data_IF_009988984172
#
_entry.id   IF_009988984172
#
_cell.length_a   1.000
_cell.length_b   1.000
_cell.length_c   1.000
_cell.angle_alpha   90.00
_cell.angle_beta   90.00
_cell.angle_gamma   90.00
#
_symmetry.space_group_name_H-M   'P 1'
#
loop_
_entity.id
_entity.type
_entity.pdbx_description
1 polymer ?
#
# COMPACT_ATOMS: atom_id res chain seq x y z
N UNK A 1 31.81 5.54 81.80
CA UNK A 1 32.72 6.38 80.62
C UNK A 1 31.83 6.19 79.81
N UNK A 2 31.25 7.06 78.75
CA UNK A 2 31.18 6.99 77.50
C UNK A 2 32.07 7.28 76.61
N UNK A 3 32.77 6.77 75.92
CA UNK A 3 33.38 7.40 74.72
C UNK A 3 32.74 7.86 73.71
N UNK A 4 32.64 9.06 73.69
CA UNK A 4 32.38 9.74 72.48
C UNK A 4 32.97 9.39 71.28
N UNK A 5 32.44 9.01 70.41
CA UNK A 5 32.93 8.65 68.83
C UNK A 5 33.51 9.76 68.13
N UNK A 6 34.63 10.37 67.62
CA UNK A 6 34.63 11.64 66.83
C UNK A 6 33.76 11.02 65.46
N UNK A 7 33.15 11.92 65.17
CA UNK A 7 32.62 11.63 63.71
C UNK A 7 33.48 12.34 62.77
N UNK A 8 33.92 11.17 61.74
CA UNK A 8 34.78 11.78 60.79
C UNK A 8 34.26 12.89 60.15
N UNK A 9 35.37 13.68 59.64
CA UNK A 9 34.81 14.80 58.78
C UNK A 9 34.75 14.96 57.58
N UNK A 10 33.96 15.51 56.63
CA UNK A 10 33.94 15.30 55.01
C UNK A 10 35.21 15.65 54.31
N UNK A 11 35.62 15.54 53.91
CA UNK A 11 36.95 16.00 52.93
C UNK A 11 36.56 16.69 51.21
N UNK A 12 36.84 17.76 51.17
CA UNK A 12 37.05 18.19 49.95
C UNK A 12 36.95 16.74 48.53
N UNK A 13 37.96 16.27 48.78
CA UNK A 13 38.31 14.94 47.54
C UNK A 13 37.10 14.26 47.44
N UNK A 14 36.11 13.70 49.28
CA UNK A 14 35.49 13.15 49.06
C UNK A 14 33.42 13.76 48.22
N UNK A 15 34.05 14.82 47.68
CA UNK A 15 32.59 16.13 47.29
C UNK A 15 33.22 15.90 46.30
N UNK A 16 33.88 16.18 45.99
CA UNK A 16 34.69 16.32 44.42
C UNK A 16 34.38 14.72 43.24
N UNK A 17 34.97 13.47 44.32
CA UNK A 17 34.37 12.37 43.80
C UNK A 17 32.93 11.87 43.78
N UNK A 18 32.46 12.52 44.55
CA UNK A 18 30.66 12.10 44.61
C UNK A 18 29.94 13.15 43.23
N UNK A 19 30.83 13.90 43.20
CA UNK A 19 29.70 14.94 41.99
C UNK A 19 29.90 14.72 41.01
N UNK A 20 31.46 13.89 40.71
CA UNK A 20 32.44 13.55 39.50
C UNK A 20 31.79 12.04 39.10
N UNK A 21 31.19 11.54 39.80
CA UNK A 21 30.43 9.94 39.53
C UNK A 21 29.37 10.37 39.54
N UNK A 22 28.49 11.48 40.09
CA UNK A 22 27.17 11.46 39.90
C UNK A 22 26.42 12.44 38.81
N UNK A 23 27.86 12.98 38.18
CA UNK A 23 27.78 13.67 37.12
C UNK A 23 27.84 12.40 35.61
N UNK A 24 28.78 11.84 36.12
CA UNK A 24 29.14 10.71 34.92
C UNK A 24 27.78 9.69 34.47
N UNK A 25 27.32 9.10 35.78
CA UNK A 25 25.87 8.28 36.10
C UNK A 25 24.64 9.44 35.25
N UNK A 26 24.18 10.80 35.65
CA UNK A 26 23.54 11.79 35.21
C UNK A 26 24.18 11.56 33.30
N UNK A 27 25.01 12.11 32.84
CA UNK A 27 25.37 12.06 31.46
C UNK A 27 25.28 10.58 30.90
N UNK A 28 25.02 9.51 31.58
CA UNK A 28 24.65 8.18 30.97
C UNK A 28 23.28 7.77 31.25
N UNK A 29 22.95 8.22 31.78
CA UNK A 29 21.24 8.21 31.90
C UNK A 29 20.63 9.06 30.71
N UNK A 30 20.98 9.97 30.95
CA UNK A 30 20.02 11.22 29.38
C UNK A 30 20.90 10.15 28.12
N UNK A 31 22.04 10.09 27.97
CA UNK A 31 22.32 9.12 26.51
C UNK A 31 21.41 7.59 26.41
N UNK A 32 21.26 7.14 27.86
CA UNK A 32 20.57 5.91 27.48
C UNK A 32 18.89 6.22 27.00
N UNK A 33 18.12 7.30 27.75
CA UNK A 33 16.96 7.82 27.56
C UNK A 33 17.20 8.12 26.27
N UNK A 34 17.69 9.28 25.71
CA UNK A 34 17.89 9.44 24.66
C UNK A 34 17.79 8.29 23.20
N UNK A 35 19.01 7.29 23.55
CA UNK A 35 18.80 6.39 22.67
C UNK A 35 17.18 5.48 22.75
N UNK A 36 16.79 5.50 23.75
CA UNK A 36 15.80 4.83 24.16
C UNK A 36 14.22 5.10 22.87
N UNK A 37 14.35 6.32 23.51
CA UNK A 37 13.43 7.68 22.10
C UNK A 37 13.77 7.35 21.44
N UNK A 38 14.72 7.71 20.62
CA UNK A 38 14.85 7.50 19.13
C UNK A 38 14.47 5.98 18.56
N UNK A 39 14.65 5.04 19.01
CA UNK A 39 14.64 3.81 18.59
C UNK A 39 13.23 3.69 18.76
N UNK A 40 12.05 3.80 19.75
CA UNK A 40 10.75 4.14 19.82
C UNK A 40 10.58 5.00 18.78
N UNK A 41 10.37 5.95 18.29
CA UNK A 41 10.17 6.82 16.99
C UNK A 41 10.38 6.03 15.92
N UNK A 42 11.90 5.92 15.26
CA UNK A 42 11.85 4.91 14.56
C UNK A 42 10.89 3.36 14.18
N UNK A 43 11.03 3.10 15.37
CA UNK A 43 9.51 1.54 15.39
C UNK A 43 8.68 2.02 15.26
N UNK A 44 7.88 3.05 15.89
CA UNK A 44 6.65 3.66 15.65
C UNK A 44 6.33 3.67 13.66
N UNK A 45 7.61 5.00 13.29
CA UNK A 45 7.44 5.13 12.11
C UNK A 45 7.16 4.35 10.80
N UNK A 46 8.01 2.50 11.28
CA UNK A 46 8.21 1.55 10.60
C UNK A 46 7.06 0.95 11.18
N UNK A 47 6.01 1.10 11.92
CA UNK A 47 5.01 0.03 11.76
C UNK A 47 4.17 1.14 11.32
N UNK A 48 3.81 2.42 11.31
CA UNK A 48 3.24 3.21 10.71
C UNK A 48 2.64 2.95 9.16
N UNK A 49 3.96 3.00 8.78
CA UNK A 49 4.26 2.63 7.20
C UNK A 49 4.43 0.74 6.74
N UNK A 50 4.05 0.04 7.70
CA UNK A 50 3.68 -1.32 7.37
C UNK A 50 1.90 -1.27 7.49
N UNK A 51 1.56 -0.87 8.49
CA UNK A 51 0.04 -0.87 8.26
C UNK A 51 -0.49 0.02 7.62
N UNK A 52 -0.04 0.85 6.53
CA UNK A 52 -0.53 1.69 5.46
C UNK A 52 -0.84 1.10 4.22
N UNK A 53 0.71 0.26 4.14
CA UNK A 53 0.99 -0.87 3.44
C UNK A 53 -0.13 -1.82 3.72
N UNK A 54 -0.59 -2.48 3.97
CA UNK A 54 -1.21 -3.41 4.85
C UNK A 54 -2.57 -2.94 4.38
N UNK A 55 -3.27 -1.89 4.55
CA UNK A 55 -4.81 -1.05 4.35
C UNK A 55 -4.36 -0.93 2.92
N UNK A 56 -3.85 -1.04 2.38
CA UNK A 56 -3.85 -0.24 1.15
C UNK A 56 -3.64 -1.28 0.09
N UNK A 57 -3.28 -2.88 0.72
CA UNK A 57 -3.62 -4.08 0.36
C UNK A 57 -4.82 -4.89 0.52
N UNK A 58 -5.39 -4.28 1.96
CA UNK A 58 -6.82 -4.81 1.81
C UNK A 58 -7.94 -3.76 0.96
N UNK A 59 -7.78 -2.53 0.79
CA UNK A 59 -8.71 -2.28 -0.41
C UNK A 59 -7.98 -2.42 -1.78
N UNK A 60 -7.37 -3.04 -2.24
CA UNK A 60 -6.72 -3.90 -3.45
C UNK A 60 -7.29 -5.04 -3.73
N UNK A 61 -7.47 -5.90 -2.47
CA UNK A 61 -7.74 -7.01 -2.61
C UNK A 61 -9.19 -7.02 -2.78
N UNK A 62 -10.08 -5.88 -1.93
CA UNK A 62 -11.66 -5.78 -2.32
C UNK A 62 -11.86 -5.50 -4.06
N UNK A 63 -10.94 -4.28 -4.06
CA UNK A 63 -11.12 -4.29 -5.54
C UNK A 63 -10.84 -5.66 -6.62
N UNK A 64 -9.96 -5.89 -6.47
CA UNK A 64 -9.53 -7.14 -7.10
C UNK A 64 -10.38 -8.94 -7.35
N UNK A 65 -10.89 -8.60 -6.17
CA UNK A 65 -12.07 -9.41 -5.82
C UNK A 65 -13.35 -9.53 -6.57
N UNK A 66 -13.75 -8.13 -6.85
CA UNK A 66 -14.59 -7.48 -7.50
C UNK A 66 -14.51 -7.18 -8.96
N UNK A 67 -13.46 -7.60 -9.66
CA UNK A 67 -12.99 -7.32 -10.96
C UNK A 67 -14.39 -7.92 -11.26
N UNK A 68 -14.89 -6.96 -12.71
CA UNK A 68 -15.90 -7.31 -13.46
C UNK A 68 -15.59 -8.34 -14.54
N UNK A 69 -16.34 -9.14 -14.50
CA UNK A 69 -15.92 -10.58 -15.39
C UNK A 69 -16.79 -10.27 -16.56
N UNK A 70 -15.81 -11.06 -17.77
CA UNK A 70 -15.53 -11.20 -18.93
C UNK A 70 -17.32 -11.45 -19.58
N UNK A 71 -18.10 -11.66 -18.94
CA UNK A 71 -19.18 -12.12 -19.37
C UNK A 71 -20.39 -10.94 -19.52
N UNK A 72 -19.98 -10.01 -18.92
CA UNK A 72 -20.23 -8.52 -18.23
C UNK A 72 -19.88 -7.47 -18.91
N UNK A 73 -18.31 -7.45 -19.21
CA UNK A 73 -17.91 -6.27 -20.15
C UNK A 73 -17.27 -6.51 -21.26
N UNK A 74 -17.41 -7.76 -21.42
CA UNK A 74 -17.29 -8.68 -22.99
C UNK A 74 -15.60 -8.73 -23.14
N UNK A 75 -15.04 -8.23 -24.31
CA UNK A 75 -13.97 -8.28 -24.81
C UNK A 75 -13.08 -6.63 -24.24
N UNK A 76 -13.49 -6.22 -23.80
CA UNK A 76 -12.58 -4.87 -22.74
C UNK A 76 -11.84 -5.55 -21.81
N UNK A 77 -11.00 -4.69 -22.34
CA UNK A 77 -9.45 -4.90 -20.51
C UNK A 77 -10.71 -4.92 -18.92
N UNK A 78 -10.22 -6.12 -18.16
CA UNK A 78 -10.27 -6.45 -16.93
C UNK A 78 -9.26 -5.17 -16.30
N UNK A 79 -8.35 -5.68 -16.74
CA UNK A 79 -6.94 -4.63 -15.51
C UNK A 79 -6.03 -4.86 -16.21
N UNK A 80 -5.42 -3.14 -16.25
CA UNK A 80 -4.14 -2.82 -16.62
C UNK A 80 -3.09 -2.93 -15.79
N UNK A 81 -1.85 -3.36 -15.14
CA UNK A 81 -1.15 -2.63 -14.72
C UNK A 81 0.18 -2.42 -15.33
N UNK A 82 0.83 -1.53 -14.99
CA UNK A 82 2.33 -0.80 -14.85
C UNK A 82 2.97 -0.54 -13.73
N UNK A 83 4.02 -0.32 -13.84
CA UNK A 83 5.02 0.14 -12.60
C UNK A 83 4.54 1.34 -11.88
N UNK A 84 3.55 2.11 -11.99
CA UNK A 84 3.14 3.31 -11.39
C UNK A 84 1.19 3.71 -11.31
N UNK A 85 0.60 2.24 -12.62
CA UNK A 85 -0.46 2.97 -12.50
C UNK A 85 -1.08 0.99 -12.38
N UNK A 86 -2.34 0.89 -11.64
CA UNK A 86 -3.49 0.05 -11.95
C UNK A 86 -4.63 0.59 -11.60
N UNK A 87 -5.26 0.09 -13.47
CA UNK A 87 -6.27 0.17 -13.95
C UNK A 87 -7.29 -0.61 -13.77
N UNK A 88 -8.56 -0.59 -13.14
CA UNK A 88 -9.28 -2.05 -13.57
C UNK A 88 -10.89 -1.93 -13.48
N UNK A 89 -11.76 -2.37 -14.32
CA UNK A 89 -12.99 -2.43 -13.91
C UNK A 89 -13.81 -3.32 -13.19
N UNK A 90 -14.46 -2.85 -11.60
CA UNK A 90 -15.20 -3.86 -10.89
C UNK A 90 -16.57 -3.79 -11.03
N UNK A 91 -17.07 -4.64 -10.64
CA UNK A 91 -18.90 -4.67 -10.22
C UNK A 91 -19.19 -4.01 -8.80
N UNK A 92 -20.07 -3.44 -8.76
CA UNK A 92 -20.61 -2.94 -7.73
C UNK A 92 -21.83 -3.13 -7.49
N UNK A 93 -22.10 -3.68 -6.18
CA UNK A 93 -23.42 -4.10 -5.74
C UNK A 93 -23.85 -3.04 -5.00
N UNK A 94 -25.39 -2.35 -5.17
CA UNK A 94 -25.93 -1.97 -3.86
C UNK A 94 -27.35 -2.54 -3.56
N UNK A 95 -27.82 -2.18 -2.42
CA UNK A 95 -28.83 -3.05 -1.95
C UNK A 95 -30.16 -2.99 -2.52
N UNK A 96 -30.94 -3.40 -3.14
CA UNK A 96 -32.08 -3.22 -4.06
C UNK A 96 -31.63 -2.48 -5.46
N UNK A 97 -30.72 -2.51 -5.98
CA UNK A 97 -30.20 -1.69 -7.13
C UNK A 97 -29.61 -2.98 -8.13
N UNK A 98 -29.98 -2.93 -9.52
CA UNK A 98 -29.29 -3.73 -10.21
C UNK A 98 -27.60 -3.73 -10.00
N UNK A 99 -26.51 -4.50 -10.54
CA UNK A 99 -25.08 -4.12 -10.37
C UNK A 99 -24.68 -2.73 -11.71
N UNK A 100 -23.82 -2.29 -11.10
CA UNK A 100 -23.13 -1.06 -11.58
C UNK A 100 -21.78 -1.38 -12.06
N UNK A 101 -20.99 -0.80 -12.63
CA UNK A 101 -19.56 -0.98 -13.25
C UNK A 101 -18.53 0.19 -13.16
N UNK A 102 -17.89 0.02 -12.22
CA UNK A 102 -16.80 1.37 -12.20
C UNK A 102 -14.98 1.01 -12.41
N UNK A 103 -14.77 2.23 -13.08
CA UNK A 103 -13.01 2.03 -12.96
C UNK A 103 -12.58 2.26 -12.42
N UNK A 104 -11.57 1.57 -11.40
CA UNK A 104 -10.50 2.29 -9.83
C UNK A 104 -9.05 2.09 -10.60
N UNK A 105 -8.97 3.09 -10.50
CA UNK A 105 -7.32 3.67 -10.57
C UNK A 105 -6.42 3.77 -9.19
N UNK A 106 -5.57 3.14 -9.15
CA UNK A 106 -4.61 3.46 -8.32
C UNK A 106 -3.52 4.03 -9.34
N UNK A 107 -2.88 4.93 -8.63
CA UNK A 107 -2.18 5.60 -8.51
C UNK A 107 -1.06 6.64 -8.05
N UNK A 108 0.71 5.67 -8.34
CA UNK A 108 1.56 5.83 -6.98
C UNK A 108 1.94 7.32 -8.22
N UNK A 109 2.20 8.62 -7.46
CA UNK A 109 3.16 9.78 -7.87
C UNK A 109 3.48 10.43 -6.49
N UNK A 110 4.86 10.44 -6.88
CA UNK A 110 5.66 11.69 -6.16
C UNK A 110 5.91 10.70 -4.78
N UNK A 111 5.67 9.41 -4.33
CA UNK A 111 6.00 8.69 -3.38
C UNK A 111 4.60 8.42 -2.21
N UNK A 112 3.92 8.93 -3.60
CA UNK A 112 1.97 9.12 -2.88
C UNK A 112 1.19 7.81 -3.47
N UNK A 113 0.71 6.83 -3.30
CA UNK A 113 0.33 6.10 -3.52
C UNK A 113 -2.02 6.28 -3.05
N UNK A 114 -2.62 6.99 -4.52
CA UNK A 114 -3.57 7.34 -4.54
C UNK A 114 -4.45 6.14 -4.89
N UNK A 115 -6.07 6.22 -4.61
CA UNK A 115 -6.64 5.31 -5.59
C UNK A 115 -8.18 5.96 -5.77
N UNK A 116 -8.38 6.51 -6.82
CA UNK A 116 -9.15 7.27 -7.43
C UNK A 116 -10.73 5.72 -8.20
N UNK A 117 -11.74 6.68 -8.64
CA UNK A 117 -13.16 5.46 -8.56
C UNK A 117 -13.84 6.40 -9.37
N UNK A 118 -14.19 6.21 -10.94
CA UNK A 118 -15.02 6.61 -11.90
C UNK A 118 -17.04 6.75 -11.11
N UNK A 119 -17.52 7.63 -12.03
CA UNK A 119 -18.92 7.45 -11.41
C UNK A 119 -19.31 6.13 -11.99
N UNK A 120 -20.36 5.01 -11.29
CA UNK A 120 -21.21 3.87 -11.42
C UNK A 120 -21.63 4.11 -12.95
N UNK A 121 -21.97 3.10 -13.40
CA UNK A 121 -22.37 3.28 -14.98
C UNK A 121 -23.09 1.56 -15.23
N UNK A 122 -24.24 1.76 -15.48
CA UNK A 122 -24.24 0.14 -16.59
C UNK A 122 -24.21 0.17 -18.13
N UNK A 123 -24.06 1.39 -18.61
CA UNK A 123 -23.85 1.72 -19.89
C UNK A 123 -22.35 1.62 -20.72
N UNK A 124 -22.28 0.23 -21.33
CA UNK A 124 -21.09 -0.14 -21.69
C UNK A 124 -20.25 0.90 -22.47
N UNK A 125 -20.99 1.69 -23.21
CA UNK A 125 -20.37 3.06 -23.73
C UNK A 125 -20.00 3.91 -22.60
N UNK A 126 -20.78 4.30 -22.22
CA UNK A 126 -20.10 5.22 -20.85
C UNK A 126 -18.86 4.74 -20.05
N UNK A 127 -18.96 3.90 -19.77
CA UNK A 127 -18.00 2.50 -19.37
C UNK A 127 -16.44 2.83 -20.05
N UNK A 128 -16.59 2.91 -21.61
CA UNK A 128 -15.42 2.79 -22.23
C UNK A 128 -15.09 4.54 -22.60
N UNK A 129 -15.92 5.74 -22.24
CA UNK A 129 -15.47 6.74 -21.83
C UNK A 129 -14.87 7.22 -20.72
N UNK A 130 -15.41 6.10 -19.46
CA UNK A 130 -15.12 6.58 -18.61
C UNK A 130 -13.53 5.76 -18.24
N UNK A 131 -13.49 4.55 -18.89
CA UNK A 131 -12.06 3.96 -19.08
C UNK A 131 -11.15 4.90 -19.55
N UNK A 132 -11.23 5.21 -20.66
CA UNK A 132 -10.05 6.31 -21.47
C UNK A 132 -10.08 7.53 -21.01
N UNK A 133 -11.22 8.12 -20.01
CA UNK A 133 -10.99 9.53 -19.26
C UNK A 133 -9.82 9.21 -17.97
N UNK A 134 -9.74 8.38 -17.11
CA UNK A 134 -8.55 7.73 -16.68
C UNK A 134 -7.53 7.34 -17.59
N UNK A 135 -7.19 6.83 -18.43
CA UNK A 135 -6.52 6.86 -19.13
C UNK A 135 -5.60 8.35 -19.58
N UNK A 136 -6.26 9.10 -19.73
CA UNK A 136 -5.70 10.54 -19.89
C UNK A 136 -5.46 11.31 -18.68
N UNK A 137 -6.32 10.89 -17.34
CA UNK A 137 -6.08 11.40 -16.28
C UNK A 137 -6.96 12.90 -16.35
N UNK A 138 -8.20 12.66 -17.43
CA UNK A 138 -9.21 13.75 -17.51
C UNK A 138 -10.44 13.52 -17.03
N UNK A 139 -10.78 12.32 -15.98
CA UNK A 139 -11.60 12.26 -15.24
C UNK A 139 -11.80 13.23 -13.74
N UNK A 140 -12.55 14.01 -14.02
CA UNK A 140 -12.28 15.27 -13.07
C UNK A 140 -13.82 15.09 -12.27
N UNK A 141 -14.80 14.28 -11.91
CA UNK A 141 -15.77 13.63 -11.31
C UNK A 141 -15.37 12.75 -9.69
N UNK A 142 -14.00 12.92 -9.74
CA UNK A 142 -14.04 11.66 -8.70
C UNK A 142 -12.38 12.53 -7.91
N UNK A 143 -12.16 12.92 -6.64
CA UNK A 143 -11.62 13.21 -6.29
C UNK A 143 -10.26 11.88 -5.18
N UNK A 144 -8.88 11.90 -5.98
CA UNK A 144 -8.17 10.73 -5.59
C UNK A 144 -8.08 11.22 -3.47
N UNK A 145 -8.34 9.23 -3.47
CA UNK A 145 -8.15 9.11 -1.68
C UNK A 145 -6.56 8.29 -1.69
N UNK A 146 -5.82 9.40 -0.91
CA UNK A 146 -4.44 8.89 -0.30
C UNK A 146 -4.16 7.36 0.22
N UNK A 147 -4.06 6.42 -0.21
CA UNK A 147 -4.00 5.21 0.66
C UNK A 147 -2.37 5.59 1.20
N UNK A 148 -1.57 5.45 0.84
CA UNK A 148 -0.14 5.77 1.19
C UNK A 148 0.73 6.28 0.79
N UNK A 149 1.66 6.97 1.85
CA UNK A 149 3.08 7.99 1.56
C UNK A 149 3.69 7.41 1.90
N UNK A 150 5.19 7.88 1.15
CA UNK A 150 6.36 7.47 1.65
C UNK A 150 6.60 6.12 1.00
N UNK A 151 6.32 5.59 -0.31
CA UNK A 151 6.63 5.02 -1.13
C UNK A 151 7.94 5.39 -1.53
N UNK A 152 9.00 4.32 -2.02
CA UNK A 152 10.21 4.12 -2.61
C UNK A 152 9.90 3.89 -4.04
N UNK A 153 8.63 2.68 -4.30
CA UNK A 153 8.40 2.44 -5.52
C UNK A 153 7.44 1.51 -5.48
N UNK A 154 6.46 0.99 -6.95
CA UNK A 154 5.61 -0.03 -7.11
C UNK A 154 5.79 -0.68 -7.80
N UNK A 155 5.86 -1.98 -8.12
CA UNK A 155 5.58 -2.98 -9.40
C UNK A 155 4.63 -3.81 -9.18
N UNK A 156 4.36 -4.66 -10.22
CA UNK A 156 3.62 -5.65 -10.77
C UNK A 156 3.84 -6.68 -11.47
N UNK A 157 3.50 -7.83 -11.35
CA UNK A 157 3.44 -8.95 -12.14
C UNK A 157 1.66 -9.81 -12.55
N UNK A 158 1.50 -10.11 -13.44
CA UNK A 158 0.17 -10.92 -14.09
C UNK A 158 0.54 -12.17 -14.42
N UNK A 159 -0.64 -12.38 -14.52
CA UNK A 159 -0.79 -13.93 -14.99
C UNK A 159 -2.21 -14.76 -15.05
N UNK A 160 -2.27 -15.26 -16.44
CA UNK A 160 -3.27 -15.32 -17.11
C UNK A 160 -3.93 -17.00 -16.58
N UNK A 161 -3.31 -17.46 -15.78
CA UNK A 161 -4.29 -18.79 -15.49
C UNK A 161 -3.07 -20.24 -16.13
N UNK A 162 -2.22 -19.80 -16.84
CA UNK A 162 -1.08 -20.49 -17.31
C UNK A 162 0.06 -20.16 -17.83
N UNK A 163 1.17 -20.75 -17.54
CA UNK A 163 2.72 -20.20 -18.31
C UNK A 163 3.21 -19.26 -16.92
N UNK A 164 4.01 -18.82 -16.88
CA UNK A 164 4.72 -17.97 -15.49
C UNK A 164 4.46 -16.60 -15.56
N UNK A 165 4.56 -16.16 -14.53
CA UNK A 165 3.74 -14.64 -14.17
C UNK A 165 4.70 -13.50 -15.37
N UNK A 166 4.08 -12.90 -16.19
CA UNK A 166 4.63 -11.34 -16.77
C UNK A 166 4.87 -10.63 -16.03
N UNK A 167 5.75 -9.41 -16.38
CA UNK A 167 5.54 -7.90 -16.09
C UNK A 167 4.24 -7.29 -16.43
N UNK A 168 3.94 -6.13 -15.73
CA UNK A 168 2.55 -5.98 -15.67
C UNK A 168 2.82 -5.04 -16.77
N UNK A 169 1.48 -5.64 -17.88
CA UNK A 169 1.26 -4.90 -18.56
C UNK A 169 -0.55 -5.80 -19.13
N UNK A 170 -0.77 -4.75 -20.13
CA UNK A 170 -2.45 -5.32 -20.27
C UNK A 170 -1.95 -7.00 -21.16
N UNK A 171 -2.78 -7.82 -20.90
CA UNK A 171 -2.38 -8.82 -22.02
C UNK A 171 -2.97 -7.97 -23.33
N UNK A 172 -2.13 -8.79 -24.46
CA UNK A 172 -2.81 -8.56 -25.81
C UNK A 172 -4.06 -8.56 -25.92
N UNK A 173 -5.27 -7.57 -26.17
CA UNK A 173 -6.58 -8.14 -26.98
C UNK A 173 -6.69 -9.19 -27.43
N UNK A 174 -7.23 -10.30 -27.36
CA UNK A 174 -7.58 -11.45 -27.80
C UNK A 174 -8.16 -11.31 -28.71
N UNK A 175 -7.30 -12.12 -30.26
CA UNK A 175 -8.15 -12.27 -31.49
C UNK A 175 -8.82 -12.88 -31.59
N UNK A 176 -9.88 -12.61 -31.83
CA UNK A 176 -11.28 -13.11 -31.62
C UNK A 176 -11.35 -14.12 -32.72
N UNK A 177 -11.23 -15.29 -32.50
CA UNK A 177 -11.18 -16.54 -33.22
C UNK A 177 -12.78 -17.03 -32.96
N UNK A 178 -13.63 -16.88 -34.13
CA UNK A 178 -14.95 -17.31 -34.19
C UNK A 178 -15.29 -18.90 -33.32
N UNK A 179 -16.28 -18.94 -32.38
CA UNK A 179 -16.25 -20.45 -31.63
C UNK A 179 -15.32 -20.27 -29.95
N UNK A 180 -14.74 -19.56 -30.28
CA UNK A 180 -13.89 -19.27 -28.99
C UNK A 180 -14.79 -18.38 -27.73
N UNK A 181 -15.12 -19.40 -26.62
CA UNK A 181 -15.58 -18.85 -25.50
C UNK A 181 -14.66 -18.25 -24.50
N UNK A 182 -14.82 -16.88 -24.29
CA UNK A 182 -14.30 -16.07 -23.05
C UNK A 182 -12.89 -15.79 -23.65
N UNK A 183 -12.22 -14.54 -23.35
CA UNK A 183 -10.77 -14.42 -23.78
C UNK A 183 -9.75 -15.28 -23.14
N UNK A 184 -9.06 -15.83 -23.80
CA UNK A 184 -8.18 -16.90 -23.67
C UNK A 184 -6.89 -16.02 -22.62
N UNK A 185 -6.94 -14.42 -22.85
CA UNK A 185 -5.82 -13.56 -21.61
C UNK A 185 -6.40 -13.12 -20.90
N UNK A 186 -7.53 -13.52 -20.05
CA UNK A 186 -8.43 -13.14 -18.71
C UNK A 186 -7.08 -13.34 -17.76
N UNK A 187 -7.05 -12.07 -16.99
CA UNK A 187 -6.18 -12.26 -16.08
C UNK A 187 -6.55 -13.13 -14.86
N UNK A 188 -5.61 -13.58 -13.83
CA UNK A 188 -6.58 -14.68 -13.06
C UNK A 188 -5.93 -13.89 -11.99
N UNK A 189 -4.28 -13.55 -12.15
CA UNK A 189 -3.94 -12.99 -10.83
C UNK A 189 -2.77 -11.96 -10.73
N UNK A 190 -2.98 -10.99 -9.79
CA UNK A 190 -2.01 -10.07 -9.64
C UNK A 190 -1.35 -9.89 -8.83
N UNK A 191 -0.12 -9.95 -8.88
CA UNK A 191 0.82 -9.86 -8.08
C UNK A 191 1.47 -8.41 -7.63
N UNK A 192 1.59 -7.72 -6.58
CA UNK A 192 1.84 -6.22 -5.97
C UNK A 192 2.93 -6.21 -5.41
N UNK A 193 4.30 -5.53 -5.23
CA UNK A 193 5.03 -5.23 -4.53
C UNK A 193 5.02 -3.75 -4.13
N UNK A 194 5.27 -3.15 -2.96
CA UNK A 194 5.46 -1.91 -2.37
C UNK A 194 6.68 -1.81 -1.93
N UNK A 195 7.15 -0.98 -2.30
CA UNK A 195 8.53 -0.32 -1.61
C UNK A 195 8.58 1.03 -0.64
N UNK A 196 8.48 0.43 0.52
CA UNK A 196 8.63 1.73 1.18
C UNK A 196 9.76 2.13 1.38
N UNK A 197 9.89 3.69 1.95
CA UNK A 197 11.37 4.37 2.19
C UNK A 197 11.88 4.45 3.18
N UNK A 198 11.82 3.26 4.59
CA UNK A 198 12.28 2.67 5.37
C UNK A 198 13.18 1.22 4.65
N UNK A 199 13.07 1.15 3.63
CA UNK A 199 13.56 -0.20 2.90
C UNK A 199 12.62 -1.26 2.37
N UNK A 200 11.71 -1.16 3.59
CA UNK A 200 10.37 -2.16 3.77
C UNK A 200 10.27 -2.46 2.71
N UNK A 201 9.46 -3.86 1.80
CA UNK A 201 9.07 -3.95 0.49
C UNK A 201 7.89 -5.24 1.34
N UNK A 202 6.60 -5.24 0.62
CA UNK A 202 5.79 -5.98 1.17
C UNK A 202 5.42 -6.50 -0.20
N UNK A 203 5.14 -7.68 -0.35
CA UNK A 203 4.34 -8.25 -1.70
C UNK A 203 3.29 -9.37 -1.09
N UNK A 204 2.18 -9.06 -2.05
CA UNK A 204 1.35 -9.66 -2.18
C UNK A 204 0.42 -10.14 -3.27
N UNK A 205 -0.46 -10.87 -3.72
CA UNK A 205 -1.07 -11.67 -4.97
C UNK A 205 -2.38 -11.85 -4.60
N UNK A 206 -3.26 -11.40 -5.80
CA UNK A 206 -4.28 -10.88 -5.55
C UNK A 206 -4.92 -12.38 -6.80
N UNK A 207 -6.41 -12.48 -6.55
CA UNK A 207 -7.42 -13.45 -7.66
C UNK A 207 -8.28 -12.24 -8.27
N UNK A 208 -8.46 -12.75 -9.32
CA UNK A 208 -8.87 -11.53 -9.99
C UNK A 208 -10.37 -12.04 -10.35
N UNK A 209 -11.54 -11.59 -9.47
CA UNK A 209 -12.87 -11.72 -9.96
C UNK A 209 -13.52 -13.06 -9.11
N UNK A 210 -12.74 -13.14 -7.47
CA UNK A 210 -12.96 -14.50 -6.81
C UNK A 210 -14.23 -14.20 -6.10
N UNK A 211 -14.98 -13.07 -6.00
CA UNK A 211 -15.84 -12.55 -5.02
C UNK A 211 -17.25 -13.28 -5.49
#
# INVERSE_FOLDING_TARGET
MRVGTKAPGFTLIELLIAIAILAMVAALGWRGLDGILRAREQLTGNLEETRGMQLTFAQLQNDCANVAPLSVIGARPQLLADSERIRLVRTVYADGQPSRLEVVVYRLDNGVLSRRESNATRDLHELDALWQATADDTDTNSQPVVLQTGLGGMSMRTWIGTGPWQAGAAPAPANNVPGQIGNPNALKGLEVSLQGKSGAVMLKVFLIGAA
#
